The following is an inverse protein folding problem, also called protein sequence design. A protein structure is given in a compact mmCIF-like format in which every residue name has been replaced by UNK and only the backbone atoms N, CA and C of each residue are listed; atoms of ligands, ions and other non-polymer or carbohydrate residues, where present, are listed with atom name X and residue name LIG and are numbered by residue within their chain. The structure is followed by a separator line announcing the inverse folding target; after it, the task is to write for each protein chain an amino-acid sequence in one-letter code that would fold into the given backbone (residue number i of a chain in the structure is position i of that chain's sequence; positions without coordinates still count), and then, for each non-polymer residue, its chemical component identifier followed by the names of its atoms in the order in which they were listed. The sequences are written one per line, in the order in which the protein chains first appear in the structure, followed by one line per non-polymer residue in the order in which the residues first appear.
data_IF_497094224604
#
_entry.id   IF_497094224604
#
_cell.length_a   1.000
_cell.length_b   1.000
_cell.length_c   1.000
_cell.angle_alpha   90.00
_cell.angle_beta   90.00
_cell.angle_gamma   90.00
#
_symmetry.space_group_name_H-M   'P 1'
#
loop_
_entity.id
_entity.type
_entity.pdbx_description
1 polymer ?
#
# COMPACT_ATOMS: atom_id res chain seq x y z
N UNK A 1 20.78 2.10 20.75
CA UNK A 1 19.30 1.60 21.92
C UNK A 1 18.73 3.18 22.04
N UNK A 2 17.85 3.10 20.68
CA UNK A 2 16.68 4.19 20.33
C UNK A 2 15.46 3.82 21.66
N UNK A 3 15.17 4.84 22.33
CA UNK A 3 14.03 4.72 23.26
C UNK A 3 12.85 4.60 22.31
N UNK A 4 12.18 3.61 23.21
CA UNK A 4 10.68 2.90 22.79
C UNK A 4 9.63 3.95 23.71
N UNK A 5 9.28 5.21 23.54
CA UNK A 5 8.31 5.48 24.04
C UNK A 5 6.85 4.63 23.86
N UNK A 6 6.28 4.21 25.15
CA UNK A 6 4.87 3.88 24.88
C UNK A 6 3.91 4.93 25.28
N UNK A 7 3.06 4.96 24.08
CA UNK A 7 1.83 6.14 24.59
C UNK A 7 1.09 4.92 24.51
N UNK A 8 0.12 5.15 25.56
CA UNK A 8 -1.02 4.57 26.34
C UNK A 8 -2.39 5.15 25.37
N UNK A 9 -3.27 4.11 25.07
CA UNK A 9 -4.37 4.06 25.06
C UNK A 9 -5.65 4.79 23.92
N UNK A 10 -5.44 4.93 22.82
CA UNK A 10 -6.22 4.80 21.88
C UNK A 10 -5.95 3.88 20.61
N UNK A 11 -6.26 3.19 20.05
CA UNK A 11 -5.27 2.00 19.16
C UNK A 11 -5.78 3.01 17.78
N UNK A 12 -4.71 3.39 17.40
CA UNK A 12 -4.41 3.60 15.63
C UNK A 12 -2.59 3.84 15.98
N UNK A 13 -2.45 2.68 15.76
CA UNK A 13 -0.56 2.91 15.05
C UNK A 13 -0.66 3.26 13.63
N UNK A 14 -0.71 5.12 14.09
CA UNK A 14 -0.31 5.48 12.57
C UNK A 14 1.02 5.62 12.14
N UNK A 15 1.83 4.19 11.53
CA UNK A 15 3.09 4.32 10.86
C UNK A 15 2.97 5.79 9.92
N UNK A 16 3.42 7.06 10.40
CA UNK A 16 4.15 8.05 9.74
C UNK A 16 4.43 8.35 8.79
N UNK A 17 4.13 7.91 7.71
CA UNK A 17 4.31 8.07 6.09
C UNK A 17 4.90 9.27 5.60
N UNK A 18 4.73 9.79 6.53
CA UNK A 18 4.83 11.61 5.83
C UNK A 18 6.08 11.41 4.78
N UNK A 19 6.24 12.36 3.75
CA UNK A 19 6.90 12.68 3.30
C UNK A 19 8.81 12.67 3.39
N UNK A 20 8.51 13.09 4.82
CA UNK A 20 9.84 13.19 5.90
C UNK A 20 9.95 12.00 6.68
N UNK A 21 9.51 10.41 6.53
CA UNK A 21 9.47 9.26 6.82
C UNK A 21 10.33 8.66 6.35
N UNK A 22 11.84 8.20 6.69
CA UNK A 22 13.07 7.59 5.86
C UNK A 22 12.27 7.04 5.30
N UNK A 23 12.79 6.65 3.72
CA UNK A 23 12.56 5.64 3.27
C UNK A 23 11.09 6.01 2.18
N UNK A 24 10.35 7.16 2.22
CA UNK A 24 9.49 7.35 1.03
C UNK A 24 10.11 9.02 0.65
N UNK A 25 9.98 8.48 -0.96
CA UNK A 25 10.55 9.89 -1.87
C UNK A 25 9.82 10.99 -1.49
N UNK A 26 10.59 12.37 -1.81
CA UNK A 26 9.30 13.58 -1.81
C UNK A 26 8.91 13.46 -3.16
N UNK A 27 8.49 12.64 -4.12
CA UNK A 27 7.45 12.67 -4.96
C UNK A 27 6.68 11.70 -4.90
N UNK A 28 5.92 11.92 -3.77
CA UNK A 28 4.38 10.85 -3.37
C UNK A 28 3.63 11.64 -4.37
N UNK A 29 2.59 10.78 -5.40
CA UNK A 29 1.70 10.96 -5.97
C UNK A 29 0.80 10.39 -4.87
N UNK A 30 0.80 9.40 -4.06
CA UNK A 30 -0.67 9.51 -3.06
C UNK A 30 0.48 8.50 -2.39
N UNK A 31 -0.40 8.62 -0.65
CA UNK A 31 0.11 8.13 0.35
C UNK A 31 -0.51 7.67 1.39
N UNK A 32 -1.21 6.27 1.37
CA UNK A 32 -2.19 5.36 2.68
C UNK A 32 -1.81 4.76 3.54
N UNK A 33 -2.03 4.41 4.79
CA UNK A 33 -1.59 4.23 5.87
C UNK A 33 -2.64 3.70 6.57
N UNK A 34 -2.88 2.57 6.88
CA UNK A 34 -4.30 1.67 7.49
C UNK A 34 -3.55 0.83 8.61
N UNK A 35 -3.75 0.87 9.73
CA UNK A 35 -3.80 -0.03 10.56
C UNK A 35 -5.26 -0.69 11.17
N UNK A 36 -4.90 -1.64 11.62
CA UNK A 36 -6.87 -2.04 11.97
C UNK A 36 -6.33 -2.85 12.81
N UNK A 37 -7.00 -3.31 14.34
CA UNK A 37 -6.49 -3.67 15.60
C UNK A 37 -7.18 -5.24 15.89
N UNK A 38 -8.07 -5.30 14.70
CA UNK A 38 -8.51 -6.55 14.01
C UNK A 38 -7.54 -7.69 13.16
N UNK A 39 -7.27 -9.05 13.43
CA UNK A 39 -6.29 -10.01 13.15
C UNK A 39 -7.25 -9.85 11.04
N UNK A 40 -7.46 -8.83 10.68
CA UNK A 40 -7.48 -8.73 9.28
C UNK A 40 -6.53 -8.02 8.27
N UNK A 41 -5.50 -7.55 9.69
CA UNK A 41 -4.00 -7.27 8.69
C UNK A 41 -4.50 -5.39 8.47
N UNK A 42 -3.27 -4.37 8.85
CA UNK A 42 -3.49 -3.72 8.05
C UNK A 42 -2.33 -2.49 7.47
N UNK A 43 -2.48 -2.63 6.08
CA UNK A 43 -1.65 -2.21 5.07
C UNK A 43 -1.15 -0.32 5.00
N UNK A 44 -0.16 -0.42 4.26
CA UNK A 44 0.34 0.71 3.59
C UNK A 44 0.95 0.75 1.92
N UNK A 45 -0.10 1.99 1.38
CA UNK A 45 1.16 2.18 0.06
C UNK A 45 1.00 3.39 -0.12
N UNK A 46 2.63 4.12 -0.66
CA UNK A 46 2.94 5.05 -1.22
C UNK A 46 3.01 4.37 -2.79
N UNK A 47 2.47 5.51 -3.25
CA UNK A 47 2.50 5.57 -4.60
C UNK A 47 3.32 6.72 -5.15
N UNK A 48 4.40 6.75 -6.34
CA UNK A 48 5.29 7.53 -6.51
C UNK A 48 5.50 7.42 -8.61
N UNK A 49 5.86 8.36 -8.85
CA UNK A 49 5.87 8.21 -10.28
C UNK A 49 6.72 7.25 -10.78
N UNK A 50 8.44 6.60 -9.86
CA UNK A 50 9.02 6.01 -10.02
C UNK A 50 8.97 4.11 -9.88
N UNK A 51 8.24 4.10 -8.23
CA UNK A 51 7.85 3.21 -7.65
C UNK A 51 6.64 2.76 -6.95
N UNK A 52 6.23 1.83 -6.93
CA UNK A 52 4.62 1.68 -5.75
C UNK A 52 5.64 0.97 -4.51
N UNK A 53 5.15 1.52 -3.11
CA UNK A 53 5.87 1.16 -1.98
C UNK A 53 4.52 0.34 -1.17
N UNK A 54 4.67 -1.19 -0.88
CA UNK A 54 3.40 -1.78 -0.20
C UNK A 54 4.04 -2.10 1.34
N UNK A 55 3.33 -1.25 2.17
CA UNK A 55 3.99 -1.33 4.15
C UNK A 55 2.91 -2.91 4.32
N UNK A 56 3.69 -4.14 4.89
CA UNK A 56 2.78 -5.04 5.54
C UNK A 56 3.39 -5.27 6.92
N UNK A 57 2.88 -5.80 7.84
CA UNK A 57 3.61 -6.34 8.91
C UNK A 57 5.23 -6.67 9.22
N UNK A 58 5.58 -7.31 8.10
CA UNK A 58 7.18 -7.65 7.84
C UNK A 58 7.53 -6.69 7.28
N UNK A 59 7.80 -5.55 6.79
CA UNK A 59 8.20 -4.10 6.83
C UNK A 59 7.48 -3.94 5.22
N UNK A 60 8.47 -2.79 4.64
CA UNK A 60 7.97 -2.46 3.54
C UNK A 60 8.57 -2.60 2.10
N UNK A 61 8.06 -2.93 1.17
CA UNK A 61 8.47 -3.43 -0.36
C UNK A 61 8.43 -2.64 -1.10
N UNK A 62 8.99 -1.83 -1.78
CA UNK A 62 9.86 -1.59 -3.14
C UNK A 62 9.30 -2.27 -4.24
N UNK A 63 8.26 -1.87 -5.02
CA UNK A 63 8.59 -2.47 -6.47
C UNK A 63 8.39 -1.47 -7.61
N UNK A 64 9.49 -1.41 -8.48
CA UNK A 64 9.73 -0.21 -9.80
C UNK A 64 8.27 0.09 -10.36
N UNK A 65 8.18 0.96 -10.61
CA UNK A 65 6.84 1.39 -11.96
C UNK A 65 7.17 0.34 -13.37
N UNK A 66 8.25 0.34 -13.44
CA UNK A 66 9.01 -0.07 -14.93
C UNK A 66 8.84 -1.33 -14.49
N UNK A 67 8.64 -1.88 -13.67
CA UNK A 67 8.68 -4.27 -13.18
C UNK A 67 7.28 -4.69 -13.07
N UNK A 68 6.26 -3.34 -12.92
CA UNK A 68 5.02 -3.82 -12.74
C UNK A 68 4.39 -4.27 -14.19
N UNK A 69 3.91 -5.44 -14.27
CA UNK A 69 3.11 -6.24 -15.49
C UNK A 69 1.75 -6.04 -15.51
N UNK A 70 1.27 -5.93 -14.38
CA UNK A 70 -0.45 -5.59 -14.27
C UNK A 70 -0.91 -5.20 -12.71
N UNK A 71 -1.76 -4.63 -12.43
CA UNK A 71 -2.21 -4.73 -11.09
C UNK A 71 -3.88 -4.80 -11.29
N UNK A 72 -4.25 -4.97 -9.84
CA UNK A 72 -5.89 -4.92 -9.48
C UNK A 72 -6.50 -4.67 -8.39
N UNK A 73 -7.26 -3.71 -8.17
CA UNK A 73 -8.29 -3.69 -6.87
C UNK A 73 -9.46 -4.51 -6.75
N UNK A 74 -9.60 -5.52 -6.00
CA UNK A 74 -10.57 -6.36 -5.69
C UNK A 74 -11.39 -5.75 -4.13
N UNK A 75 -12.82 -4.99 -3.92
CA UNK A 75 -13.22 -4.75 -3.29
C UNK A 75 -13.25 -5.84 -1.94
N UNK A 76 -13.52 -6.08 -0.75
CA UNK A 76 -13.13 -7.25 0.60
C UNK A 76 -14.30 -6.46 1.65
N UNK A 77 -15.19 -6.36 1.66
CA UNK A 77 -16.18 -5.70 2.36
C UNK A 77 -15.95 -4.23 3.36
N UNK A 78 -15.31 -3.90 4.34
CA UNK A 78 -14.93 -2.41 4.03
C UNK A 78 -13.37 -2.14 4.06
N UNK A 79 -12.79 -3.26 3.65
CA UNK A 79 -11.48 -3.33 2.82
C UNK A 79 -11.95 -3.62 1.35
N UNK A 80 -10.35 -3.12 0.47
CA UNK A 80 -10.37 -3.88 -0.90
C UNK A 80 -8.66 -4.34 -0.32
N UNK A 81 -8.79 -5.21 -1.82
CA UNK A 81 -7.34 -5.84 -2.00
C UNK A 81 -6.91 -5.09 -3.00
N UNK A 82 -5.41 -4.51 -2.78
CA UNK A 82 -4.38 -4.40 -3.90
C UNK A 82 -3.66 -5.24 -4.39
N UNK A 83 -3.68 -5.61 -5.51
CA UNK A 83 -2.38 -6.77 -5.82
C UNK A 83 -1.94 -6.09 -7.16
N UNK A 84 -0.32 -6.31 -7.12
CA UNK A 84 0.34 -5.96 -7.92
C UNK A 84 1.62 -6.84 -8.71
N UNK A 85 1.49 -7.00 -9.61
CA UNK A 85 1.94 -8.28 -10.12
C UNK A 85 3.43 -7.50 -11.01
N UNK A 86 4.59 -8.14 -10.41
CA UNK A 86 5.74 -7.96 -11.04
C UNK A 86 6.75 -9.39 -11.35
N UNK A 87 7.74 -9.93 -10.83
CA UNK A 87 7.95 -11.32 -11.07
C UNK A 87 7.30 -12.15 -10.02
N UNK A 88 6.60 -11.53 -9.28
CA UNK A 88 5.90 -12.22 -8.18
C UNK A 88 4.42 -11.17 -7.60
N UNK A 89 3.41 -11.77 -7.17
CA UNK A 89 2.29 -10.76 -6.85
C UNK A 89 2.42 -10.81 -5.47
N UNK A 90 1.95 -9.37 -5.55
CA UNK A 90 2.30 -9.22 -4.04
C UNK A 90 1.14 -7.98 -4.09
N UNK A 91 0.12 -8.60 -2.33
CA UNK A 91 -0.93 -8.12 -2.02
C UNK A 91 -1.26 -7.28 -0.43
N UNK A 92 -1.66 -6.23 -0.57
CA UNK A 92 -1.97 -5.55 0.61
C UNK A 92 -3.24 -5.06 0.81
N UNK A 93 -4.30 -5.32 2.21
CA UNK A 93 -5.39 -4.56 1.95
C UNK A 93 -5.38 -2.85 2.63
N UNK A 94 -6.73 -2.66 2.23
CA UNK A 94 -6.34 -1.49 2.52
C UNK A 94 -7.71 -0.46 3.00
N UNK A 95 -8.09 0.33 3.12
CA UNK A 95 -9.78 0.49 3.51
C UNK A 95 -10.26 1.01 2.42
N UNK A 96 -11.54 0.56 2.24
CA UNK A 96 -12.25 0.49 0.76
C UNK A 96 -12.33 2.45 0.44
N UNK A 97 -12.69 3.50 1.24
CA UNK A 97 -12.32 4.92 1.12
C UNK A 97 -11.26 5.24 0.83
N UNK A 98 -10.22 4.69 0.76
CA UNK A 98 -8.79 4.83 -0.21
C UNK A 98 -8.60 3.90 -1.81
N UNK A 99 -10.03 3.65 -2.01
CA UNK A 99 -9.89 2.81 -3.49
C UNK A 99 -9.95 3.50 -4.11
N UNK A 100 -10.63 4.42 -4.54
CA UNK A 100 -11.03 5.46 -5.73
C UNK A 100 -9.75 6.44 -6.07
N UNK A 101 -9.09 6.84 -4.76
CA UNK A 101 -7.59 7.52 -5.05
C UNK A 101 -6.55 6.68 -5.48
N UNK A 102 -6.71 5.46 -4.70
CA UNK A 102 -5.51 4.41 -5.40
C UNK A 102 -5.71 3.97 -6.52
N UNK A 103 -7.05 3.84 -6.66
CA UNK A 103 -7.06 3.01 -8.55
C UNK A 103 -6.46 4.20 -9.79
N UNK A 104 -6.74 5.77 -8.77
CA UNK A 104 -6.92 6.93 -9.88
C UNK A 104 -5.32 7.29 -9.70
N UNK A 105 -4.11 6.92 -8.60
CA UNK A 105 -2.73 7.44 -8.93
C UNK A 105 -1.95 5.93 -9.49
N UNK A 106 -2.36 4.73 -9.19
CA UNK A 106 -2.36 3.24 -10.12
C UNK A 106 -2.74 3.40 -11.62
N UNK A 107 -3.47 3.84 -11.31
CA UNK A 107 -3.78 4.34 -13.07
C UNK A 107 -3.02 5.41 -13.53
N UNK A 108 -2.90 6.26 -13.29
CA UNK A 108 -1.98 7.37 -13.47
C UNK A 108 -0.15 7.15 -13.82
N UNK A 109 -0.04 6.20 -13.00
CA UNK A 109 1.68 5.79 -12.46
C UNK A 109 1.53 4.54 -13.81
N UNK A 110 0.99 3.37 -13.70
CA UNK A 110 1.22 1.90 -14.12
C UNK A 110 0.66 1.96 -15.55
N UNK A 111 -0.86 2.87 -15.03
CA UNK A 111 -1.62 2.65 -16.41
C UNK A 111 -3.39 1.84 -15.87
N UNK A 112 -4.09 2.01 -16.68
CA UNK A 112 -5.33 1.04 -16.94
C UNK A 112 -5.23 -0.38 -15.49
N UNK A 113 -6.17 -0.57 -15.04
CA UNK A 113 -6.87 -2.16 -14.22
C UNK A 113 -6.42 -3.32 -15.37
N UNK A 114 -5.29 -4.20 -14.92
CA UNK A 114 -5.47 -5.09 -15.63
C UNK A 114 -6.30 -6.60 -14.70
N UNK A 115 -6.30 -7.56 -16.32
CA UNK A 115 -7.20 -8.85 -15.48
C UNK A 115 -6.00 -9.88 -14.83
N UNK A 116 -5.98 -10.36 -13.34
CA UNK A 116 -5.05 -10.76 -12.55
C UNK A 116 -5.38 -12.34 -13.27
N UNK A 117 -4.49 -12.90 -14.24
CA UNK A 117 -4.81 -14.41 -14.51
C UNK A 117 -4.18 -15.08 -13.42
N UNK A 118 -5.38 -15.44 -12.25
CA UNK A 118 -5.00 -16.53 -11.61
C UNK A 118 -4.87 -18.07 -12.35
N UNK A 119 -3.33 -18.15 -12.18
CA UNK A 119 -3.11 -19.82 -12.55
C UNK A 119 -3.72 -20.20 -11.28
N UNK A 120 -4.73 -21.07 -11.83
CA UNK A 120 -5.23 -22.05 -11.40
C UNK A 120 -4.80 -23.45 -10.76
#
# INVERSE_FOLDING_TARGET
MVAMSAADGSGADFLDLSPAAPGVPADVTALFACSTSARDGGGSVAITADAVYLGEESGILRIDASDIRTWSSAPRGRMFALTVESDTAHRTQLFSHFRTATVLAMTRTIGPEGVLLRAA
#
